data_IF_215742005166
#
_entry.id   IF_215742005166
#
_cell.length_a   1.000
_cell.length_b   1.000
_cell.length_c   1.000
_cell.angle_alpha   90.00
_cell.angle_beta   90.00
_cell.angle_gamma   90.00
#
_symmetry.space_group_name_H-M   'P 1'
#
loop_
_entity.id
_entity.type
_entity.pdbx_description
1 polymer ?
#
# COMPACT_ATOMS: atom_id res chain seq x y z
N UNK A 1 -0.82 8.35 14.84
CA UNK A 1 -1.64 8.27 13.65
C UNK A 1 -2.64 7.14 13.41
N UNK A 2 -3.46 7.51 12.60
CA UNK A 2 -4.32 6.37 12.33
C UNK A 2 -4.42 5.77 11.07
N UNK A 3 -4.77 4.06 10.72
CA UNK A 3 -4.59 3.93 9.45
C UNK A 3 -5.24 4.78 8.42
N UNK A 4 -5.09 4.88 6.98
CA UNK A 4 -6.19 5.74 6.07
C UNK A 4 -5.58 4.78 4.90
N UNK A 5 -6.63 4.55 4.63
CA UNK A 5 -7.16 3.38 3.25
C UNK A 5 -7.34 4.25 1.95
N UNK A 6 -7.53 5.54 1.81
CA UNK A 6 -7.37 6.68 0.47
C UNK A 6 -5.50 6.67 0.44
N UNK A 7 -5.43 6.87 1.64
CA UNK A 7 -3.72 6.84 1.47
C UNK A 7 -2.75 5.47 1.06
N UNK A 8 -3.07 4.34 1.08
CA UNK A 8 -3.02 2.94 1.17
C UNK A 8 -3.47 2.67 -0.70
N UNK A 9 -4.55 3.12 -1.04
CA UNK A 9 -5.32 2.77 -2.14
C UNK A 9 -4.29 3.69 -3.18
N UNK A 10 -3.83 4.85 -3.02
CA UNK A 10 -3.52 6.02 -3.58
C UNK A 10 -2.20 5.30 -3.54
N UNK A 11 -1.23 4.48 -2.86
CA UNK A 11 0.32 4.35 -2.80
C UNK A 11 0.18 3.26 -3.32
N UNK A 12 -0.20 2.17 -3.27
CA UNK A 12 -0.60 0.88 -4.27
C UNK A 12 -1.31 1.39 -5.59
N UNK A 13 -1.97 2.17 -5.69
CA UNK A 13 -2.43 2.45 -7.38
C UNK A 13 -0.97 2.84 -8.39
N UNK A 14 -0.33 3.47 -7.48
CA UNK A 14 1.67 3.75 -8.26
C UNK A 14 1.73 2.76 -8.55
N UNK A 15 1.45 1.84 -7.86
CA UNK A 15 2.29 0.03 -8.12
C UNK A 15 1.62 -0.60 -8.89
N UNK A 16 0.53 -0.66 -9.25
CA UNK A 16 -0.32 -1.49 -10.41
C UNK A 16 -0.64 -0.37 -11.61
N UNK A 17 0.04 1.05 -11.67
CA UNK A 17 -0.57 1.79 -13.21
C UNK A 17 1.42 1.79 -13.33
N UNK A 18 2.08 1.40 -13.08
CA UNK A 18 3.50 1.30 -13.50
C UNK A 18 3.00 0.16 -14.24
N UNK A 19 3.99 0.37 -15.73
CA UNK A 19 4.47 -0.12 -17.29
C UNK A 19 5.75 -1.34 -16.41
N UNK A 20 6.32 -0.98 -15.71
CA UNK A 20 7.43 -1.51 -15.16
C UNK A 20 7.10 -2.23 -13.71
N UNK A 21 8.27 -3.47 -13.28
CA UNK A 21 8.18 -4.32 -12.23
C UNK A 21 8.49 -3.39 -10.92
N UNK A 22 8.98 -2.91 -11.05
CA UNK A 22 9.28 -2.12 -9.87
C UNK A 22 9.45 -0.26 -10.46
N UNK A 23 9.17 0.27 -8.79
CA UNK A 23 8.80 1.83 -9.10
C UNK A 23 9.96 2.47 -8.27
N UNK A 24 9.97 3.80 -7.82
CA UNK A 24 11.10 4.82 -7.48
C UNK A 24 10.21 5.65 -6.62
N UNK A 25 10.69 6.35 -5.52
CA UNK A 25 10.19 7.58 -5.00
C UNK A 25 9.39 8.81 -6.32
N UNK A 26 10.36 8.92 -6.80
CA UNK A 26 10.16 9.70 -8.00
C UNK A 26 8.53 9.21 -8.70
N UNK A 27 8.84 7.90 -8.98
CA UNK A 27 6.97 7.44 -9.91
C UNK A 27 6.33 8.01 -8.81
N UNK A 28 6.39 7.26 -7.35
CA UNK A 28 5.65 7.88 -6.39
C UNK A 28 5.14 9.21 -6.56
N UNK A 29 5.83 10.04 -6.41
CA UNK A 29 5.30 11.97 -6.55
C UNK A 29 5.07 11.77 -7.90
N UNK A 30 5.49 11.46 -8.56
CA UNK A 30 4.77 11.78 -10.13
C UNK A 30 3.47 11.37 -10.16
N UNK A 31 2.94 10.13 -8.97
CA UNK A 31 1.90 9.80 -9.37
C UNK A 31 0.56 9.86 -8.20
N UNK A 32 1.09 10.96 -7.55
CA UNK A 32 0.78 11.77 -6.93
C UNK A 32 0.56 11.69 -5.55
N UNK A 33 1.20 10.75 -4.94
CA UNK A 33 1.68 10.39 -3.59
C UNK A 33 1.90 11.17 -2.68
N UNK A 34 1.70 11.62 -1.80
CA UNK A 34 2.42 12.66 -0.74
C UNK A 34 3.73 12.08 -0.17
N UNK A 35 4.59 12.01 -0.78
CA UNK A 35 5.73 11.51 0.11
C UNK A 35 6.79 12.50 1.18
N UNK A 36 6.78 13.84 0.67
CA UNK A 36 7.04 14.57 1.01
C UNK A 36 7.70 15.86 0.09
N UNK A 37 8.47 17.08 0.59
CA UNK A 37 9.31 17.95 -0.16
C UNK A 37 10.94 17.82 0.60
N UNK A 38 11.77 17.49 -0.05
CA UNK A 38 13.32 17.73 0.12
C UNK A 38 13.54 16.93 1.66
N UNK A 39 14.26 17.76 2.77
CA UNK A 39 14.14 17.04 3.66
C UNK A 39 13.33 17.06 4.77
N UNK A 40 11.82 17.31 4.27
CA UNK A 40 10.96 17.37 5.30
C UNK A 40 9.99 16.15 5.10
N UNK A 41 10.00 15.25 4.76
CA UNK A 41 8.97 13.47 4.51
C UNK A 41 8.04 13.71 5.80
N UNK A 42 6.69 13.85 4.79
CA UNK A 42 5.07 13.86 5.09
C UNK A 42 5.43 12.51 6.06
N UNK A 43 5.54 12.76 7.30
CA UNK A 43 4.73 11.80 8.66
C UNK A 43 3.57 10.93 8.64
N UNK A 44 2.68 11.27 7.64
CA UNK A 44 1.29 10.23 7.18
C UNK A 44 2.21 9.19 6.28
N UNK A 45 3.27 9.65 5.19
CA UNK A 45 4.03 8.82 4.83
C UNK A 45 4.60 7.78 5.36
N UNK A 46 5.79 8.26 6.10
CA UNK A 46 6.40 7.22 7.16
C UNK A 46 5.26 6.68 7.57
N UNK A 47 4.39 6.88 8.66
CA UNK A 47 3.53 6.00 9.05
C UNK A 47 3.19 4.64 8.20
N UNK A 48 2.42 5.29 7.02
CA UNK A 48 1.90 4.45 6.43
C UNK A 48 3.56 3.62 5.42
N UNK A 49 4.52 3.84 5.70
CA UNK A 49 5.92 2.83 5.02
C UNK A 49 6.05 2.12 6.39
N UNK A 50 6.11 2.36 7.38
CA UNK A 50 6.41 1.54 8.51
C UNK A 50 5.47 0.29 8.49
N UNK A 51 4.23 1.06 8.33
CA UNK A 51 2.84 -0.27 8.63
C UNK A 51 3.64 -1.52 7.09
N UNK A 52 3.59 -0.55 6.06
CA UNK A 52 3.94 -1.70 4.69
C UNK A 52 4.75 -2.44 5.50
N UNK A 53 6.21 -2.04 6.05
CA UNK A 53 7.10 -2.61 6.06
C UNK A 53 6.69 -4.03 7.48
N UNK A 54 6.62 -3.30 8.45
CA UNK A 54 5.31 -4.44 9.55
C UNK A 54 4.71 -5.54 9.21
N UNK A 55 4.37 -5.51 7.86
CA UNK A 55 3.25 -6.29 7.03
C UNK A 55 3.67 -6.71 5.56
N UNK A 56 5.02 -6.50 6.05
CA UNK A 56 5.75 -6.74 4.45
C UNK A 56 4.57 -7.17 2.48
N UNK A 57 4.20 -5.74 2.92
CA UNK A 57 3.26 -5.32 1.67
C UNK A 57 4.35 -4.96 0.82
N UNK A 58 5.30 -4.42 0.96
CA UNK A 58 6.44 -3.42 -0.18
C UNK A 58 7.74 -4.11 0.32
N UNK A 59 8.83 -4.79 -1.05
CA UNK A 59 9.68 -5.05 -0.37
C UNK A 59 10.58 -4.10 -1.89
N UNK A 60 11.96 -3.98 -1.54
CA UNK A 60 13.07 -3.77 -2.41
C UNK A 60 13.51 -4.66 -3.70
N UNK A 61 14.42 -4.68 -4.63
CA UNK A 61 14.67 -4.98 -5.67
C UNK A 61 15.52 -6.98 -5.28
N UNK A 62 15.50 -6.64 -4.03
CA UNK A 62 16.59 -7.75 -3.39
C UNK A 62 15.26 -8.47 -2.38
N UNK A 63 13.59 -8.41 -3.15
CA UNK A 63 13.09 -8.63 -1.51
C UNK A 63 13.25 -8.32 -0.10
N UNK A 64 14.06 -7.36 0.12
CA UNK A 64 14.23 -6.72 1.40
C UNK A 64 13.39 -6.19 1.88
N UNK A 65 12.39 -6.38 3.30
CA UNK A 65 11.57 -5.14 3.80
C UNK A 65 11.77 -5.41 5.78
N UNK A 66 13.00 -4.79 6.20
CA UNK A 66 13.59 -4.71 7.67
C UNK A 66 13.02 -3.92 8.05
N UNK A 67 13.25 -2.76 7.40
CA UNK A 67 13.14 -1.27 8.26
C UNK A 67 13.04 -0.19 6.91
N UNK A 68 12.94 1.23 7.16
CA UNK A 68 12.58 2.58 6.81
C UNK A 68 13.99 2.66 5.59
N UNK A 69 15.31 2.22 6.13
CA UNK A 69 16.66 2.52 5.49
C UNK A 69 16.40 1.49 4.15
N UNK A 70 16.08 0.35 4.34
CA UNK A 70 15.96 -0.88 3.28
C UNK A 70 15.09 -0.72 2.04
N UNK A 71 14.38 0.28 2.42
CA UNK A 71 13.34 1.15 1.21
C UNK A 71 13.85 2.52 0.86
N UNK A 72 15.23 2.86 1.48
CA UNK A 72 15.38 3.99 0.99
C UNK A 72 15.43 5.53 2.32
N UNK A 73 14.65 4.93 2.75
CA UNK A 73 14.32 6.16 3.66
C UNK A 73 15.43 6.59 5.24
N UNK A 74 16.57 7.11 4.62
CA UNK A 74 17.11 7.29 5.66
C UNK A 74 16.94 8.47 7.27
N UNK A 75 17.62 8.82 8.15
CA UNK A 75 17.45 9.64 9.04
C UNK A 75 19.35 10.19 9.22
N UNK A 76 19.57 11.37 9.69
CA UNK A 76 21.12 12.04 10.17
C UNK A 76 20.51 12.89 11.35
N UNK A 77 20.97 13.63 11.80
CA UNK A 77 21.12 14.26 12.79
C UNK A 77 20.03 14.85 13.54
N UNK A 78 19.60 15.68 12.42
CA UNK A 78 18.39 16.45 12.12
C UNK A 78 17.34 16.52 11.55
N UNK A 79 17.68 15.78 10.09
CA UNK A 79 16.61 15.83 8.89
C UNK A 79 16.46 13.97 8.28
N UNK A 80 14.99 13.48 8.12
CA UNK A 80 15.04 12.11 6.88
C UNK A 80 15.52 12.99 5.32
N UNK A 81 15.76 11.31 5.20
CA UNK A 81 15.99 11.63 3.74
C UNK A 81 15.55 10.65 2.85
N UNK A 82 15.40 10.88 1.11
CA UNK A 82 15.15 9.93 0.48
C UNK A 82 16.59 9.51 -0.45
N UNK A 83 16.71 8.38 -0.55
CA UNK A 83 17.54 7.58 -1.79
C UNK A 83 16.53 6.73 -2.19
N UNK A 84 16.56 6.88 -3.63
CA UNK A 84 15.80 6.43 -5.10
C UNK A 84 16.38 4.68 -4.80
N UNK A 85 15.50 4.08 -4.66
CA UNK A 85 15.40 2.53 -4.42
C UNK A 85 14.34 2.23 -4.95
N UNK A 86 14.58 0.58 -5.96
CA UNK A 86 13.36 0.48 -7.01
C UNK A 86 12.92 -0.64 -5.80
N UNK A 87 11.40 -0.59 -5.67
CA UNK A 87 10.57 -0.88 -5.08
C UNK A 87 9.61 -1.79 -5.29
N UNK A 88 8.69 -2.83 -5.36
CA UNK A 88 7.85 -3.21 -5.66
C UNK A 88 6.48 -3.64 -4.69
N UNK A 89 5.43 -4.24 -4.90
CA UNK A 89 4.39 -4.76 -3.94
C UNK A 89 4.67 -6.02 -3.61
N UNK A 90 4.80 -6.42 -2.60
CA UNK A 90 5.18 -7.96 -2.73
C UNK A 90 3.40 -8.69 -2.88
N UNK A 91 3.11 -10.06 -2.79
CA UNK A 91 2.02 -10.43 -2.89
C UNK A 91 1.04 -10.29 -2.06
N UNK A 92 1.51 -10.51 -0.79
CA UNK A 92 0.76 -9.57 0.29
C UNK A 92 -0.44 -8.70 -0.28
N UNK A 93 1.10 -7.54 -0.61
CA UNK A 93 1.05 -6.07 -1.24
C UNK A 93 -0.16 -5.70 -2.21
N UNK A 94 0.06 -6.94 -3.43
CA UNK A 94 -0.79 -7.46 -4.43
C UNK A 94 -2.35 -7.71 -3.86
N UNK A 95 -2.40 -8.63 -3.44
CA UNK A 95 -3.36 -9.26 -2.52
C UNK A 95 -4.50 -7.92 -1.95
N UNK A 96 -3.68 -6.75 -1.13
CA UNK A 96 -4.28 -5.88 -0.48
C UNK A 96 -5.12 -4.66 -1.58
N UNK A 97 -3.98 -4.69 -2.33
CA UNK A 97 -3.95 -3.92 -3.48
C UNK A 97 -5.43 -3.72 -4.44
N UNK A 98 -5.43 -5.09 -4.57
CA UNK A 98 -6.46 -5.85 -5.45
C UNK A 98 -8.08 -5.57 -4.55
N UNK A 99 -7.90 -5.42 -3.15
CA UNK A 99 -8.66 -5.74 -2.37
C UNK A 99 -9.30 -3.86 -2.15
N UNK A 100 -8.21 -2.75 -2.60
CA UNK A 100 -8.82 -1.60 -1.95
C UNK A 100 -8.98 -1.11 -3.60
N UNK A 101 -8.37 -1.74 -4.69
CA UNK A 101 -8.79 -1.44 -5.95
C UNK A 101 -10.80 -1.61 -6.29
N UNK A 102 -10.85 -2.84 -5.61
CA UNK A 102 -12.70 -3.18 -5.72
C UNK A 102 -13.57 -1.88 -5.17
N UNK A 103 -13.86 -1.45 -5.23
CA UNK A 103 -15.07 -0.43 -5.01
C UNK A 103 -16.04 -0.55 -4.00
N UNK A 104 -16.59 -1.36 -4.00
CA UNK A 104 -17.63 -1.91 -2.91
C UNK A 104 -17.04 -2.49 -1.77
N UNK A 105 -15.67 -3.24 -2.05
CA UNK A 105 -15.49 -3.82 -1.43
C UNK A 105 -14.50 -2.50 0.31
N UNK A 106 -13.63 -1.60 -0.98
CA UNK A 106 -13.17 -0.21 -0.91
C UNK A 106 -14.37 0.70 0.48
N UNK A 107 -15.29 0.75 -0.12
CA UNK A 107 -16.29 1.85 0.39
C UNK A 107 -16.68 0.99 1.93
N UNK A 108 -16.87 -0.21 1.70
CA UNK A 108 -17.45 -1.27 3.17
C UNK A 108 -16.22 -1.33 4.33
N UNK A 109 -15.18 -1.45 4.03
CA UNK A 109 -13.92 -1.37 4.83
C UNK A 109 -13.92 0.35 5.01
N UNK A 110 -14.03 1.55 4.90
CA UNK A 110 -14.12 2.77 5.15
C UNK A 110 -15.41 2.76 5.75
N UNK A 111 -16.34 2.42 5.72
CA UNK A 111 -17.86 2.65 6.51
C UNK A 111 -17.41 1.65 7.84
N UNK A 112 -16.82 0.41 7.60
CA UNK A 112 -17.41 -0.10 8.85
C UNK A 112 -15.77 -0.57 9.59
N UNK A 113 -14.77 -0.32 9.24
CA UNK A 113 -13.30 -0.97 9.67
C UNK A 113 -12.03 0.27 9.52
N UNK A 114 -12.45 1.30 9.25
CA UNK A 114 -11.29 2.49 9.33
C UNK A 114 -10.69 2.74 10.75
N UNK A 115 -11.28 2.15 11.97
CA UNK A 115 -10.69 2.41 13.22
C UNK A 115 -10.30 1.32 13.56
N UNK A 116 -10.21 0.06 12.69
CA UNK A 116 -9.81 -1.39 13.35
C UNK A 116 -8.36 -1.33 12.81
N UNK A 117 -7.80 -2.46 13.80
CA UNK A 117 -6.30 -2.65 13.74
C UNK A 117 -5.93 -3.41 11.94
N UNK A 118 -4.98 -3.29 11.62
CA UNK A 118 -4.28 -3.75 10.31
C UNK A 118 -4.78 -4.97 9.82
N UNK A 119 -4.72 -6.26 11.19
CA UNK A 119 -4.62 -7.61 10.27
C UNK A 119 -5.70 -7.53 10.20
N UNK A 120 -6.89 -7.02 11.23
CA UNK A 120 -8.24 -7.14 10.68
C UNK A 120 -8.84 -6.07 9.62
N UNK A 121 -8.30 -5.16 9.17
CA UNK A 121 -8.65 -4.54 8.13
C UNK A 121 -8.02 -5.89 6.58
N UNK A 122 -7.28 -5.91 6.91
CA UNK A 122 -6.66 -7.21 5.83
C UNK A 122 -7.50 -8.04 5.57
N UNK A 123 -7.23 -9.32 6.65
CA UNK A 123 -8.50 -9.84 6.63
C UNK A 123 -9.89 -9.99 6.36
N UNK A 124 -10.71 -8.90 6.94
CA UNK A 124 -11.72 -8.39 6.54
C UNK A 124 -11.92 -8.27 4.98
N UNK A 125 -11.21 -7.27 4.05
CA UNK A 125 -11.04 -7.22 3.06
C UNK A 125 -10.86 -8.01 1.74
N UNK A 126 -9.98 -9.19 2.27
CA UNK A 126 -9.80 -10.52 1.53
C UNK A 126 -11.08 -11.09 1.54
N UNK A 127 -11.86 -11.43 2.80
CA UNK A 127 -13.16 -11.89 3.13
C UNK A 127 -14.03 -11.16 2.24
N UNK A 128 -14.33 -9.99 2.71
CA UNK A 128 -15.28 -8.99 1.37
C UNK A 128 -14.83 -9.29 -0.28
N UNK A 129 -13.78 -9.28 -0.73
CA UNK A 129 -13.30 -9.66 -1.72
C UNK A 129 -13.89 -10.98 -2.75
N UNK A 130 -13.97 -11.95 -1.64
CA UNK A 130 -13.91 -13.48 -2.41
C UNK A 130 -15.28 -13.05 -1.61
N UNK A 131 -16.29 -12.58 -1.01
CA UNK A 131 -17.51 -12.65 -1.32
C UNK A 131 -18.42 -12.09 -2.39
N UNK A 132 -17.60 -10.89 -3.03
CA UNK A 132 -18.12 -10.22 -3.75
C UNK A 132 -17.78 -10.91 -5.43
N UNK A 133 -16.05 -11.79 -5.61
CA UNK A 133 -15.79 -12.46 -6.43
C UNK A 133 -16.61 -13.93 -6.16
N UNK A 134 -17.24 -14.98 -5.24
CA UNK A 134 -18.28 -15.70 -5.85
C UNK A 134 -19.88 -15.59 -5.95
N UNK A 135 -19.90 -14.52 -5.20
CA UNK A 135 -21.18 -13.70 -6.28
C UNK A 135 -21.31 -13.47 -8.32
N UNK A 136 -20.32 -12.75 -8.22
CA UNK A 136 -19.82 -13.01 -9.75
C UNK A 136 -19.47 -14.13 -10.38
N UNK A 137 -18.85 -15.66 -9.94
CA UNK A 137 -18.37 -16.76 -10.38
C UNK A 137 -20.07 -17.57 -10.25
N UNK A 138 -20.77 -17.27 -9.41
CA UNK A 138 -22.32 -17.84 -9.18
C UNK A 138 -23.26 -17.25 -10.61
N UNK A 139 -22.83 -16.12 -11.24
CA UNK A 139 -23.30 -15.35 -12.52
C UNK A 139 -22.80 -16.61 -13.61
N UNK A 140 -21.53 -15.93 -13.86
CA UNK A 140 -20.57 -16.40 -15.22
C UNK A 140 -20.75 -18.08 -15.19
N UNK A 141 -21.17 -18.82 -14.33
CA UNK A 141 -21.16 -20.10 -14.17
C UNK A 141 -23.01 -21.12 -14.60
N UNK A 142 -23.28 -19.83 -14.66
CA UNK A 142 -25.10 -20.09 -14.87
C UNK A 142 -25.43 -19.82 -16.24
N UNK A 143 -24.46 -18.96 -17.36
CA UNK A 143 -24.06 -19.01 -18.32
C UNK A 143 -24.02 -20.18 -19.20
#
# INVERSE_FOLDING_TARGET
>A
MKIDLEFYKSLFSAFLESESAHITYKDLIESGVEVGIEDNLNEKFIFHMQLCIDNDLITNEKQECYNLESLGIGSNKSNRYIIDVSMRLSQKGHDFAATLNNKEVFDKLKSEFKDMPFKTIFDGGQKLLNHFLKKRMDVLLAE
#
